data_IF_668416478176
#
_entry.id   IF_668416478176
#
_cell.length_a   1.000
_cell.length_b   1.000
_cell.length_c   1.000
_cell.angle_alpha   90.00
_cell.angle_beta   90.00
_cell.angle_gamma   90.00
#
_symmetry.space_group_name_H-M   'P 1'
#
loop_
_entity.id
_entity.type
_entity.pdbx_description
1 polymer ?
#
# COMPACT_ATOMS: atom_id res chain seq x y z
N UNK A 1 -8.53 12.17 -10.79
CA UNK A 1 -8.06 13.25 -12.34
C UNK A 1 -6.78 13.70 -12.73
N UNK A 2 -6.29 14.27 -11.38
CA UNK A 2 -5.26 14.50 -11.46
C UNK A 2 -3.67 13.67 -12.15
N UNK A 3 -3.69 12.37 -11.28
CA UNK A 3 -3.06 11.64 -11.87
C UNK A 3 -2.81 10.60 -13.31
N UNK A 4 -4.05 11.06 -13.88
CA UNK A 4 -4.06 10.44 -15.23
C UNK A 4 -3.38 12.31 -16.26
N UNK A 5 -3.69 12.85 -15.77
CA UNK A 5 -3.30 14.37 -16.20
C UNK A 5 -1.95 14.50 -16.32
N UNK A 6 -1.51 14.22 -15.32
CA UNK A 6 0.02 14.54 -15.16
C UNK A 6 0.82 13.24 -16.34
N UNK A 7 0.21 11.61 -16.17
CA UNK A 7 0.52 10.56 -17.15
C UNK A 7 0.73 11.61 -18.69
N UNK A 8 -0.74 11.53 -18.79
CA UNK A 8 -0.78 11.73 -19.67
C UNK A 8 -0.16 13.02 -20.91
N UNK A 9 -0.47 14.46 -20.17
CA UNK A 9 0.34 15.44 -20.79
C UNK A 9 1.45 15.78 -20.27
N UNK A 10 2.11 15.43 -19.42
CA UNK A 10 3.93 16.09 -18.98
C UNK A 10 4.45 14.64 -18.56
N UNK A 11 4.41 13.38 -18.55
CA UNK A 11 5.28 12.13 -18.55
C UNK A 11 5.32 11.34 -19.43
N UNK A 12 4.30 11.18 -20.60
CA UNK A 12 4.39 10.53 -21.46
C UNK A 12 4.78 10.95 -22.49
N UNK A 13 4.79 12.31 -23.37
CA UNK A 13 5.86 12.58 -24.40
C UNK A 13 7.38 12.49 -24.04
N UNK A 14 7.67 12.77 -23.03
CA UNK A 14 9.39 12.27 -22.49
C UNK A 14 9.22 11.04 -23.00
N UNK A 15 8.32 9.98 -22.68
CA UNK A 15 8.77 8.49 -22.85
C UNK A 15 8.28 7.95 -23.71
N UNK A 16 7.50 8.59 -24.96
CA UNK A 16 7.21 7.61 -26.02
C UNK A 16 8.68 7.72 -26.72
N UNK A 17 8.58 7.03 -27.74
CA UNK A 17 10.43 6.48 -27.96
C UNK A 17 11.54 5.80 -27.53
N UNK A 18 11.48 6.44 -26.25
CA UNK A 18 12.34 5.70 -25.47
C UNK A 18 12.00 4.20 -25.17
N UNK A 19 13.78 3.70 -24.52
CA UNK A 19 13.75 2.32 -24.31
C UNK A 19 13.50 1.85 -23.02
N UNK A 20 12.47 1.17 -22.72
CA UNK A 20 11.62 0.84 -21.99
C UNK A 20 11.82 -0.35 -21.14
N UNK A 21 13.40 -0.95 -21.21
CA UNK A 21 14.09 -1.39 -20.49
C UNK A 21 14.91 -0.78 -19.73
N UNK A 22 15.10 0.53 -19.83
CA UNK A 22 15.97 1.70 -19.24
C UNK A 22 15.02 1.91 -17.92
N UNK A 23 14.54 1.37 -17.13
CA UNK A 23 13.62 2.02 -16.10
C UNK A 23 14.68 3.25 -15.47
N UNK A 24 16.09 3.37 -15.11
CA UNK A 24 16.55 4.31 -14.61
C UNK A 24 15.79 5.76 -15.04
N UNK A 25 16.40 5.17 -16.25
CA UNK A 25 16.69 6.60 -17.42
C UNK A 25 15.11 7.03 -17.32
N UNK A 26 14.62 5.97 -17.60
CA UNK A 26 12.78 6.65 -17.60
C UNK A 26 12.25 7.40 -16.05
N UNK A 27 12.94 6.59 -14.81
CA UNK A 27 12.77 7.82 -14.17
C UNK A 27 13.77 8.86 -13.76
N UNK A 28 14.49 9.11 -14.04
CA UNK A 28 15.55 10.52 -14.07
C UNK A 28 14.81 11.52 -15.14
N UNK A 29 14.23 10.94 -16.49
CA UNK A 29 13.94 11.86 -17.20
C UNK A 29 12.02 12.39 -16.73
N UNK A 30 11.17 11.37 -15.94
CA UNK A 30 10.22 12.00 -15.43
C UNK A 30 10.50 12.70 -14.12
N UNK A 31 12.02 12.48 -13.63
CA UNK A 31 12.32 13.26 -12.39
C UNK A 31 12.27 15.01 -12.83
N UNK A 32 13.25 15.09 -13.83
CA UNK A 32 13.30 16.05 -14.91
C UNK A 32 11.95 16.77 -15.16
N UNK A 33 11.36 16.62 -15.92
CA UNK A 33 10.34 16.70 -16.66
C UNK A 33 8.89 17.06 -15.48
N UNK A 34 8.97 16.51 -14.51
CA UNK A 34 8.13 17.05 -13.48
C UNK A 34 8.12 16.99 -11.92
N UNK A 35 8.21 17.81 -11.11
CA UNK A 35 8.29 17.75 -9.66
C UNK A 35 7.04 17.49 -8.94
N UNK A 36 7.72 16.66 -8.16
CA UNK A 36 6.70 15.69 -7.29
C UNK A 36 5.88 14.82 -8.18
N UNK A 37 4.34 14.58 -7.58
CA UNK A 37 3.57 13.93 -8.18
C UNK A 37 4.31 12.43 -8.34
N UNK A 38 4.82 12.17 -6.81
CA UNK A 38 5.31 10.52 -7.14
C UNK A 38 4.24 9.10 -7.31
N UNK A 39 2.98 9.52 -6.65
CA UNK A 39 1.79 8.51 -7.62
C UNK A 39 1.76 8.03 -8.78
N UNK A 40 2.13 9.45 -9.67
CA UNK A 40 1.93 8.92 -10.99
C UNK A 40 3.23 8.76 -11.78
N UNK A 41 3.97 9.04 -11.18
CA UNK A 41 6.01 8.85 -11.33
C UNK A 41 5.66 7.00 -11.22
N UNK A 42 4.78 6.39 -9.73
CA UNK A 42 5.04 5.09 -9.43
C UNK A 42 4.58 3.91 -10.76
N UNK A 43 3.41 4.95 -10.82
CA UNK A 43 2.16 3.91 -11.48
C UNK A 43 2.84 3.69 -13.22
N UNK A 44 3.84 4.66 -13.55
CA UNK A 44 4.69 4.57 -14.85
C UNK A 44 5.84 3.49 -14.52
N UNK A 45 6.58 3.89 -13.58
CA UNK A 45 7.67 3.18 -13.08
C UNK A 45 7.01 1.27 -12.78
N UNK A 46 5.96 1.03 -12.22
CA UNK A 46 5.50 0.08 -12.08
C UNK A 46 5.05 -0.64 -13.34
N UNK A 47 4.48 0.18 -14.38
CA UNK A 47 4.18 -0.46 -15.53
C UNK A 47 5.17 -1.34 -16.17
N UNK A 48 6.07 -0.06 -16.74
CA UNK A 48 7.82 -0.29 -16.91
C UNK A 48 8.27 -1.73 -16.20
N UNK A 49 8.42 -1.81 -15.09
CA UNK A 49 8.68 -2.77 -14.11
C UNK A 49 7.91 -3.86 -15.05
N UNK A 50 7.05 -4.20 -14.65
CA UNK A 50 6.09 -5.56 -15.02
C UNK A 50 6.44 -5.72 -17.11
N UNK A 51 6.28 -4.64 -17.52
CA UNK A 51 7.01 -4.91 -18.75
C UNK A 51 8.31 -5.43 -18.92
N UNK A 52 8.84 -4.82 -18.60
CA UNK A 52 10.47 -5.94 -18.38
C UNK A 52 10.21 -7.25 -18.16
N UNK A 53 9.80 -7.35 -16.81
CA UNK A 53 9.88 -8.72 -16.12
C UNK A 53 9.02 -9.39 -17.44
N UNK A 54 7.81 -9.53 -17.96
CA UNK A 54 7.19 -10.09 -18.87
C UNK A 54 7.97 -10.44 -20.11
N UNK A 55 8.71 -9.54 -20.34
CA UNK A 55 9.86 -9.73 -21.54
C UNK A 55 10.74 -10.49 -21.44
N UNK A 56 11.41 -10.60 -19.84
CA UNK A 56 12.22 -11.46 -19.23
C UNK A 56 11.89 -12.65 -18.89
N UNK A 57 10.62 -12.85 -19.17
CA UNK A 57 9.87 -13.73 -18.25
C UNK A 57 9.87 -14.49 -17.01
N UNK A 58 10.34 -13.47 -16.58
CA UNK A 58 10.49 -13.44 -14.79
C UNK A 58 9.20 -13.17 -13.80
N UNK A 59 9.33 -13.16 -12.63
CA UNK A 59 8.68 -12.12 -11.46
C UNK A 59 9.29 -10.70 -11.50
N UNK A 60 8.38 -9.62 -11.00
CA UNK A 60 9.40 -8.78 -10.63
C UNK A 60 10.16 -8.85 -9.49
N UNK A 61 9.76 -9.64 -8.46
CA UNK A 61 10.95 -9.67 -7.28
C UNK A 61 11.99 -10.56 -8.02
N UNK A 62 12.10 -11.23 -9.16
CA UNK A 62 13.16 -11.93 -9.53
C UNK A 62 13.93 -10.89 -10.21
N UNK A 63 13.26 -10.20 -10.84
CA UNK A 63 14.10 -8.73 -11.60
C UNK A 63 14.39 -7.96 -10.73
N UNK A 64 14.20 -7.82 -9.37
CA UNK A 64 14.77 -6.89 -8.14
C UNK A 64 15.93 -7.64 -7.06
N UNK A 65 16.43 -8.97 -7.63
CA UNK A 65 17.53 -9.87 -7.32
C UNK A 65 16.54 -10.71 -6.53
N UNK A 66 15.39 -11.03 -6.48
CA UNK A 66 15.16 -12.77 -6.11
C UNK A 66 13.94 -12.83 -5.18
N UNK A 67 13.39 -13.32 -4.73
CA UNK A 67 12.13 -13.18 -3.44
C UNK A 67 13.15 -13.75 -2.16
N UNK A 68 12.66 -13.58 -0.85
CA UNK A 68 13.18 -14.24 0.73
C UNK A 68 12.33 -14.61 0.95
N UNK A 69 10.97 -14.42 0.44
CA UNK A 69 9.43 -15.23 0.91
C UNK A 69 8.81 -15.40 0.03
N UNK A 70 8.35 -15.97 -0.32
CA UNK A 70 6.46 -16.50 -1.19
C UNK A 70 5.71 -15.39 -0.22
N UNK A 71 5.43 -15.42 0.95
CA UNK A 71 4.50 -14.90 1.75
C UNK A 71 4.64 -13.90 2.92
N UNK A 72 3.74 -12.77 2.81
CA UNK A 72 3.90 -12.14 4.03
C UNK A 72 2.46 -11.84 4.91
N UNK A 73 2.74 -11.56 6.03
CA UNK A 73 1.72 -11.07 7.00
C UNK A 73 1.03 -9.85 6.43
N UNK A 74 -0.22 -10.13 6.34
CA UNK A 74 -1.21 -8.81 5.96
C UNK A 74 -2.28 -8.18 7.38
N UNK A 75 -1.80 -7.09 7.46
CA UNK A 75 -2.77 -6.29 8.62
C UNK A 75 -4.02 -5.97 7.81
N UNK A 76 -5.12 -6.31 8.60
CA UNK A 76 -6.37 -5.78 8.22
C UNK A 76 -6.96 -4.27 8.63
N UNK A 77 -7.53 -3.05 8.13
CA UNK A 77 -8.14 -2.10 8.58
C UNK A 77 -9.08 -2.24 9.32
N UNK A 78 -9.13 -1.98 10.90
CA UNK A 78 -10.55 -1.33 11.73
C UNK A 78 -10.49 0.16 11.37
N UNK A 79 -11.45 0.56 10.89
CA UNK A 79 -11.95 2.25 10.48
C UNK A 79 -13.39 2.14 10.16
N UNK A 80 -14.27 1.40 10.96
CA UNK A 80 -15.84 1.25 11.33
C UNK A 80 -16.29 2.44 11.59
N UNK A 81 -15.85 2.91 12.43
CA UNK A 81 -16.08 4.24 13.12
C UNK A 81 -17.27 3.74 14.66
N UNK A 82 -17.25 2.11 14.61
CA UNK A 82 -17.67 1.66 15.69
C UNK A 82 -17.06 0.72 16.66
N UNK A 83 -16.66 1.01 17.80
CA UNK A 83 -16.22 -0.46 18.57
C UNK A 83 -16.34 -1.49 18.28
N UNK A 84 -17.90 -2.03 18.21
CA UNK A 84 -18.32 -3.03 18.56
C UNK A 84 -18.43 -4.17 16.77
N UNK A 85 -18.83 -3.55 15.91
CA UNK A 85 -18.24 -3.34 14.86
C UNK A 85 -16.81 -4.01 14.25
N UNK A 86 -15.68 -3.20 14.46
CA UNK A 86 -14.45 -2.86 14.93
C UNK A 86 -13.95 -4.32 15.35
N UNK A 87 -14.27 -4.94 16.56
CA UNK A 87 -14.23 -5.91 17.35
C UNK A 87 -14.76 -7.32 16.36
N UNK A 88 -16.24 -7.17 16.14
CA UNK A 88 -16.75 -8.56 15.21
C UNK A 88 -16.13 -8.88 14.04
N UNK A 89 -15.54 -7.54 13.50
CA UNK A 89 -14.44 -8.11 11.81
C UNK A 89 -13.65 -8.44 12.65
N UNK A 90 -12.47 -7.90 13.72
CA UNK A 90 -11.20 -8.42 14.39
C UNK A 90 -11.68 -10.48 14.38
N UNK A 91 -12.50 -10.43 14.99
CA UNK A 91 -12.83 -11.86 15.21
C UNK A 91 -12.93 -12.66 14.44
N UNK A 92 -13.78 -12.42 13.50
CA UNK A 92 -14.32 -12.86 12.25
C UNK A 92 -13.18 -13.15 11.81
N UNK A 93 -12.02 -12.36 11.29
CA UNK A 93 -10.82 -12.37 10.19
C UNK A 93 -9.96 -13.30 11.31
N UNK A 94 -10.00 -13.32 12.56
CA UNK A 94 -8.54 -14.50 13.56
C UNK A 94 -9.12 -15.76 12.92
N UNK A 95 -10.33 -16.20 12.99
CA UNK A 95 -11.51 -17.24 12.87
C UNK A 95 -11.28 -17.70 11.39
N UNK A 96 -11.35 -17.35 10.54
CA UNK A 96 -11.36 -17.81 9.04
C UNK A 96 -9.75 -17.25 8.93
N UNK A 97 -8.74 -17.14 9.80
CA UNK A 97 -7.32 -17.54 9.52
C UNK A 97 -7.17 -16.02 8.41
N UNK A 98 -7.34 -15.37 7.99
CA UNK A 98 -7.62 -14.49 7.36
C UNK A 98 -6.16 -13.13 7.95
N UNK A 99 -6.39 -13.43 9.25
CA UNK A 99 -5.42 -11.75 9.96
C UNK A 99 -5.44 -11.79 10.88
N UNK A 100 -4.39 -11.73 11.77
CA UNK A 100 -4.12 -11.53 13.02
C UNK A 100 -3.23 -10.19 13.41
N UNK A 101 -3.55 -9.36 12.40
CA UNK A 101 -2.26 -7.83 13.06
C UNK A 101 -3.73 -7.28 12.23
N UNK A 102 -3.95 -6.45 12.94
CA UNK A 102 -4.93 -5.20 12.81
C UNK A 102 -4.49 -3.55 13.10
N UNK A 103 -4.33 -2.57 11.83
CA UNK A 103 -4.27 -1.38 11.87
C UNK A 103 -5.77 -0.86 12.37
N UNK A 104 -5.85 -0.12 13.45
CA UNK A 104 -7.09 0.74 14.06
C UNK A 104 -6.36 2.47 13.72
N UNK A 105 -8.12 2.99 13.17
CA UNK A 105 -7.71 3.70 12.40
C UNK A 105 -8.40 5.21 13.34
N UNK A 106 -7.67 5.97 13.92
CA UNK A 106 -7.90 7.16 15.24
C UNK A 106 -7.69 8.77 14.48
N UNK A 107 -8.16 9.39 15.17
CA UNK A 107 -8.37 10.67 15.25
C UNK A 107 -9.28 11.17 14.94
N UNK A 108 -10.44 10.50 14.43
CA UNK A 108 -11.82 10.83 14.39
C UNK A 108 -13.26 11.08 15.15
N UNK A 109 -12.19 10.86 16.51
CA UNK A 109 -13.23 11.00 17.99
C UNK A 109 -12.41 12.04 18.94
N UNK A 110 -12.95 11.88 19.84
CA UNK A 110 -11.79 13.40 21.09
C UNK A 110 -11.16 11.75 21.18
N UNK A 111 -9.71 12.36 21.82
CA UNK A 111 -8.46 11.79 22.32
C UNK A 111 -8.94 10.37 23.29
N UNK A 112 -9.49 10.65 24.43
CA UNK A 112 -10.25 9.87 25.58
C UNK A 112 -11.25 8.72 24.75
N UNK A 113 -11.76 9.12 23.59
CA UNK A 113 -12.69 7.86 22.85
C UNK A 113 -12.18 7.27 22.15
N UNK A 114 -11.02 7.86 21.63
CA UNK A 114 -9.82 7.22 20.96
C UNK A 114 -9.56 5.52 22.02
N UNK A 115 -8.53 6.59 22.76
CA UNK A 115 -8.36 5.76 23.85
C UNK A 115 -9.53 3.98 24.56
N UNK A 116 -10.59 4.57 24.84
CA UNK A 116 -11.74 3.44 25.36
C UNK A 116 -12.24 2.81 24.12
N UNK A 117 -12.01 3.37 22.93
CA UNK A 117 -11.41 2.42 22.00
C UNK A 117 -10.59 1.36 21.46
N UNK A 118 -9.67 1.86 21.52
CA UNK A 118 -8.33 1.01 21.79
C UNK A 118 -8.73 -0.11 23.05
N UNK A 119 -8.49 0.48 24.11
CA UNK A 119 -8.82 -0.49 25.22
C UNK A 119 -9.88 -1.50 25.15
N UNK A 120 -10.89 -1.45 24.47
CA UNK A 120 -11.68 -2.77 24.45
C UNK A 120 -11.36 -3.36 23.43
N UNK A 121 -11.12 -3.12 22.48
CA UNK A 121 -10.12 -4.36 21.09
C UNK A 121 -8.91 -4.68 22.11
N UNK A 122 -8.31 -4.06 22.84
CA UNK A 122 -6.94 -5.00 23.39
C UNK A 122 -7.20 -5.54 24.43
N UNK A 123 -8.47 -5.58 25.17
CA UNK A 123 -9.02 -6.12 26.44
C UNK A 123 -9.12 -7.76 25.49
N UNK A 124 -10.46 -7.54 24.41
CA UNK A 124 -11.15 -8.55 24.11
C UNK A 124 -10.33 -9.25 23.09
N UNK A 125 -9.25 -8.50 22.20
CA UNK A 125 -9.05 -9.86 21.15
C UNK A 125 -7.37 -10.61 22.18
N UNK A 126 -7.28 -9.50 22.97
CA UNK A 126 -5.93 -10.26 23.87
C UNK A 126 -4.42 -10.37 23.12
N UNK A 127 -3.78 -11.74 23.44
CA UNK A 127 -3.06 -12.37 22.89
C UNK A 127 -2.98 -12.77 21.54
N UNK A 128 -4.47 -12.96 20.87
CA UNK A 128 -4.61 -13.39 19.71
C UNK A 128 -4.25 -12.60 18.54
N UNK A 129 -4.10 -11.10 19.07
CA UNK A 129 -4.04 -10.41 17.69
C UNK A 129 -2.86 -9.11 18.29
N UNK A 130 -1.93 -8.66 16.96
CA UNK A 130 -1.12 -7.41 16.96
C UNK A 130 -2.11 -6.19 16.38
N UNK A 131 -2.37 -5.11 17.31
CA UNK A 131 -2.68 -3.67 17.57
C UNK A 131 -1.78 -3.30 16.86
N UNK A 132 -1.90 -1.86 15.78
CA UNK A 132 -1.35 -1.13 15.50
C UNK A 132 -2.45 0.28 15.55
N UNK A 133 -1.77 1.01 15.25
CA UNK A 133 -2.70 2.96 15.53
C UNK A 133 -2.15 3.49 13.91
N UNK A 134 -2.62 4.30 13.51
CA UNK A 134 -2.90 5.39 12.75
C UNK A 134 -3.22 6.32 12.88
N UNK A 135 -2.96 7.18 13.18
CA UNK A 135 -3.63 8.46 13.61
C UNK A 135 -4.16 9.47 12.45
N UNK A 136 -3.62 9.63 11.17
CA UNK A 136 -3.70 9.96 10.22
C UNK A 136 -5.10 10.11 9.40
#
# INVERSE_FOLDING_TARGET
>A
ETIKIIVERYLAPHLLGTDAFNVSGALQTMARAVTGNASAKAAVEMALLDLKARALGVSIAELLGGPLRSAIPIAWTLASGDTKRDLDSAVEMIERRRHNRFKVKLGFRSPQDDLIHMEALSNSLGSKAYLRVDVN
#
